data_IF_996382571018
#
_entry.id   IF_996382571018
#
_cell.length_a   1.000
_cell.length_b   1.000
_cell.length_c   1.000
_cell.angle_alpha   90.00
_cell.angle_beta   90.00
_cell.angle_gamma   90.00
#
_symmetry.space_group_name_H-M   'P 1'
#
loop_
_entity.id
_entity.type
_entity.pdbx_description
1 polymer ?
#
# COMPACT_ATOMS: atom_id res chain seq x y z
N UNK A 1 -28.81 50.25 25.26
CA UNK A 1 -27.12 51.46 25.57
C UNK A 1 -26.15 50.80 26.44
N UNK A 2 -25.43 50.11 26.03
CA UNK A 2 -24.17 49.58 26.75
C UNK A 2 -23.32 50.44 27.75
N UNK A 3 -23.28 50.58 29.03
CA UNK A 3 -21.92 51.00 29.44
C UNK A 3 -21.06 50.99 29.95
N UNK A 4 -19.86 51.21 29.22
CA UNK A 4 -18.15 51.23 29.37
C UNK A 4 -18.05 51.56 30.92
N UNK A 5 -17.85 50.83 32.04
CA UNK A 5 -17.04 51.25 33.24
C UNK A 5 -15.38 51.58 32.98
N UNK A 6 -14.69 52.14 33.63
CA UNK A 6 -13.58 52.36 33.35
C UNK A 6 -12.53 51.54 33.96
N UNK A 7 -13.01 51.07 33.73
CA UNK A 7 -11.77 49.71 34.03
C UNK A 7 -12.11 48.45 33.02
N UNK A 8 -12.43 48.67 31.71
CA UNK A 8 -13.14 47.58 30.32
C UNK A 8 -13.23 46.44 30.89
N UNK A 9 -14.02 46.26 31.83
CA UNK A 9 -14.67 45.12 32.05
C UNK A 9 -16.43 45.04 32.00
N UNK A 10 -16.90 43.70 30.27
CA UNK A 10 -18.10 43.60 30.25
C UNK A 10 -18.73 43.78 31.03
N UNK A 11 -19.95 44.98 31.74
CA UNK A 11 -21.08 44.69 32.25
C UNK A 11 -22.06 44.29 31.41
N UNK A 12 -22.60 42.85 32.08
CA UNK A 12 -24.05 42.26 31.79
C UNK A 12 -24.93 43.52 31.58
N UNK A 13 -25.78 43.43 30.34
CA UNK A 13 -27.03 43.95 29.81
C UNK A 13 -27.88 43.53 31.42
N UNK A 14 -28.67 44.59 32.19
CA UNK A 14 -29.21 44.84 33.33
C UNK A 14 -30.73 44.72 32.58
N UNK A 15 -31.52 43.60 33.38
CA UNK A 15 -32.84 44.22 32.91
C UNK A 15 -33.56 45.30 32.68
N UNK A 16 -34.61 45.57 31.63
CA UNK A 16 -35.47 47.00 31.58
C UNK A 16 -36.09 46.89 32.55
N UNK A 17 -36.20 47.91 33.59
CA UNK A 17 -37.11 47.98 34.24
C UNK A 17 -37.61 49.71 34.09
N UNK A 18 -38.84 49.84 33.70
CA UNK A 18 -39.77 50.60 33.45
C UNK A 18 -39.53 51.88 34.58
N UNK A 19 -38.89 53.32 34.75
CA UNK A 19 -38.82 53.94 35.45
C UNK A 19 -40.25 54.31 35.52
N UNK A 20 -41.06 55.53 36.56
CA UNK A 20 -42.00 56.24 36.75
C UNK A 20 -42.48 57.13 35.88
N UNK A 21 -43.08 57.07 34.72
CA UNK A 21 -43.70 57.56 33.50
C UNK A 21 -43.01 57.09 32.13
N UNK A 22 -41.89 55.96 32.39
CA UNK A 22 -41.17 55.30 30.97
C UNK A 22 -42.82 54.76 30.29
N UNK A 23 -42.50 54.97 28.55
CA UNK A 23 -42.92 53.89 28.06
C UNK A 23 -43.19 52.60 28.19
N UNK A 24 -44.02 51.63 28.72
CA UNK A 24 -44.22 50.23 28.58
C UNK A 24 -43.80 49.95 27.08
N UNK A 25 -43.07 48.71 27.56
CA UNK A 25 -42.75 47.99 26.45
C UNK A 25 -43.99 48.10 25.50
N UNK A 26 -44.14 47.73 24.23
CA UNK A 26 -45.53 47.55 23.11
C UNK A 26 -45.63 46.04 23.46
N UNK A 27 -46.91 45.73 23.41
CA UNK A 27 -48.04 44.67 23.71
C UNK A 27 -47.23 43.58 22.95
N UNK A 28 -46.75 43.50 21.87
CA UNK A 28 -45.86 42.53 21.15
C UNK A 28 -44.60 42.38 21.62
N UNK A 29 -44.28 42.65 22.51
CA UNK A 29 -42.35 42.87 23.76
C UNK A 29 -42.83 42.60 25.03
N UNK A 30 -44.14 42.45 25.09
CA UNK A 30 -44.50 42.06 26.94
C UNK A 30 -44.02 40.77 27.33
N UNK A 31 -44.08 39.87 26.25
CA UNK A 31 -43.45 38.72 26.94
C UNK A 31 -42.13 38.50 27.26
N UNK A 32 -40.97 39.76 26.71
CA UNK A 32 -39.64 39.48 27.10
C UNK A 32 -39.60 40.34 27.98
N UNK A 33 -40.28 40.89 28.96
CA UNK A 33 -40.27 41.97 29.95
C UNK A 33 -39.70 41.12 30.91
N UNK A 34 -39.89 39.96 31.23
CA UNK A 34 -39.30 39.21 32.27
C UNK A 34 -37.43 38.65 32.25
N UNK A 35 -37.36 38.56 30.81
CA UNK A 35 -36.11 37.61 30.45
C UNK A 35 -34.72 38.94 30.02
N UNK A 36 -33.79 38.02 30.27
CA UNK A 36 -32.24 38.50 29.92
C UNK A 36 -31.99 38.68 28.69
N UNK A 37 -31.09 39.53 28.44
CA UNK A 37 -30.75 39.76 27.12
C UNK A 37 -30.31 38.49 26.31
N UNK A 38 -29.46 37.31 26.91
CA UNK A 38 -29.23 35.70 26.94
C UNK A 38 -30.40 35.12 26.87
N UNK A 39 -31.16 34.81 27.62
CA UNK A 39 -32.44 34.68 27.50
C UNK A 39 -33.08 34.24 25.95
N UNK A 40 -33.10 35.99 25.91
CA UNK A 40 -34.04 36.17 24.66
C UNK A 40 -33.26 35.71 23.24
N UNK A 41 -31.59 36.05 23.25
CA UNK A 41 -31.11 35.34 22.28
C UNK A 41 -31.13 33.88 22.12
N UNK A 42 -31.53 33.37 23.08
CA UNK A 42 -31.47 31.86 23.00
C UNK A 42 -32.83 30.91 23.02
N UNK A 43 -34.15 32.29 22.89
CA UNK A 43 -35.52 31.88 22.18
C UNK A 43 -35.47 32.58 20.79
N UNK A 44 -35.17 32.78 20.61
CA UNK A 44 -34.47 33.72 19.09
C UNK A 44 -33.52 32.48 18.50
N UNK A 45 -32.84 31.91 18.68
CA UNK A 45 -31.99 30.88 18.52
C UNK A 45 -32.82 29.98 17.72
N UNK A 46 -33.99 29.94 18.59
CA UNK A 46 -35.03 28.64 18.48
C UNK A 46 -36.30 28.64 17.39
N UNK A 47 -36.16 30.33 17.01
CA UNK A 47 -37.15 29.83 15.85
C UNK A 47 -36.31 30.12 14.19
N UNK A 48 -37.28 28.66 13.42
CA UNK A 48 -36.45 28.31 12.58
C UNK A 48 -35.84 29.46 11.57
N UNK A 49 -35.99 30.45 11.56
CA UNK A 49 -35.23 31.31 11.30
C UNK A 49 -34.26 32.16 11.46
N UNK A 50 -34.35 32.58 12.58
CA UNK A 50 -32.96 32.47 13.57
C UNK A 50 -31.89 31.80 13.98
N UNK A 51 -32.25 30.36 13.50
CA UNK A 51 -31.46 28.88 14.29
C UNK A 51 -30.21 29.18 13.87
N UNK A 52 -29.36 29.02 14.17
CA UNK A 52 -27.77 28.84 13.84
C UNK A 52 -27.46 27.48 13.94
N UNK A 53 -28.48 26.61 14.87
CA UNK A 53 -28.10 25.22 14.67
C UNK A 53 -29.62 24.58 14.91
N UNK A 54 -29.69 23.46 14.24
CA UNK A 54 -30.99 22.97 14.26
C UNK A 54 -31.32 22.48 15.47
N UNK A 55 -32.19 22.74 16.45
CA UNK A 55 -33.16 22.57 17.82
C UNK A 55 -34.56 22.04 17.22
N UNK A 56 -34.66 20.71 17.29
CA UNK A 56 -35.86 20.25 17.85
C UNK A 56 -36.87 20.48 19.22
N UNK A 57 -36.42 20.90 19.76
CA UNK A 57 -37.15 20.94 21.06
C UNK A 57 -37.55 23.04 21.06
N UNK A 58 -38.55 23.39 22.28
CA UNK A 58 -39.07 23.93 22.49
C UNK A 58 -38.19 24.69 23.80
N UNK A 59 -36.99 23.88 24.01
CA UNK A 59 -36.26 23.90 25.45
C UNK A 59 -36.35 24.08 26.60
N UNK A 60 -38.13 23.54 26.72
CA UNK A 60 -39.03 22.86 27.83
C UNK A 60 -38.63 21.36 27.93
N UNK A 61 -37.84 19.97 26.56
CA UNK A 61 -37.93 19.20 26.52
C UNK A 61 -39.38 18.79 25.56
N UNK A 62 -40.11 19.69 25.13
CA UNK A 62 -41.06 19.36 24.03
C UNK A 62 -40.66 19.72 22.97
N UNK A 63 -41.48 19.39 21.86
CA UNK A 63 -41.33 19.67 20.33
C UNK A 63 -41.28 20.76 19.50
N UNK A 64 -40.34 21.17 18.87
CA UNK A 64 -40.35 22.78 18.67
C UNK A 64 -41.88 23.13 17.52
N UNK A 65 -42.44 23.43 17.61
CA UNK A 65 -43.69 23.54 16.96
C UNK A 65 -43.93 24.38 15.33
N UNK A 66 -42.78 25.61 15.49
CA UNK A 66 -42.52 25.78 14.32
C UNK A 66 -41.49 25.70 13.76
N UNK A 67 -41.09 24.67 14.01
CA UNK A 67 -40.01 24.14 12.91
C UNK A 67 -40.63 23.29 12.71
N UNK A 68 -41.48 22.49 13.26
CA UNK A 68 -42.73 21.28 12.46
C UNK A 68 -43.47 21.91 11.35
N UNK A 69 -44.29 23.05 11.71
CA UNK A 69 -44.72 23.69 11.13
C UNK A 69 -44.35 24.28 9.55
N UNK A 70 -42.78 24.32 9.58
CA UNK A 70 -41.70 24.71 8.69
C UNK A 70 -41.61 23.18 7.84
N UNK A 71 -41.66 22.15 8.20
CA UNK A 71 -41.30 21.07 8.34
C UNK A 71 -42.52 20.10 7.42
N UNK A 72 -43.79 20.27 8.10
CA UNK A 72 -44.89 20.28 7.27
C UNK A 72 -45.37 20.97 5.97
N UNK A 73 -45.07 22.07 5.51
CA UNK A 73 -45.01 22.85 4.40
C UNK A 73 -44.49 22.54 3.88
N UNK A 74 -42.90 21.47 3.83
CA UNK A 74 -42.27 21.34 2.99
C UNK A 74 -43.18 20.10 2.34
N UNK A 75 -44.24 19.36 2.92
CA UNK A 75 -45.06 18.04 2.42
C UNK A 75 -45.93 19.12 1.82
N UNK A 76 -46.60 20.18 1.92
CA UNK A 76 -48.20 20.64 1.55
C UNK A 76 -48.07 20.47 0.28
N UNK A 77 -48.99 20.15 -0.38
CA UNK A 77 -49.16 19.62 -1.80
C UNK A 77 -49.72 18.54 -2.57
N UNK A 78 -49.84 18.69 -3.77
CA UNK A 78 -50.17 17.04 -4.42
C UNK A 78 -48.46 16.21 -4.21
N UNK A 79 -48.72 15.52 -4.46
CA UNK A 79 -47.59 13.99 -4.23
C UNK A 79 -46.47 14.45 -5.41
N UNK A 80 -46.80 15.00 -6.40
CA UNK A 80 -45.91 14.95 -7.72
C UNK A 80 -44.90 16.58 -7.71
N UNK A 81 -45.96 17.41 -6.94
CA UNK A 81 -44.96 18.69 -6.66
C UNK A 81 -44.58 18.54 -5.49
N UNK A 82 -44.27 18.21 -4.66
CA UNK A 82 -43.90 17.76 -3.35
C UNK A 82 -42.53 17.27 -4.17
N UNK A 83 -42.51 15.83 -4.97
CA UNK A 83 -41.62 15.23 -5.21
C UNK A 83 -40.59 15.91 -6.39
N UNK A 84 -41.22 16.99 -6.93
CA UNK A 84 -40.37 17.89 -8.01
C UNK A 84 -39.63 19.09 -7.01
N UNK A 85 -40.53 19.43 -6.06
CA UNK A 85 -39.77 20.19 -5.12
C UNK A 85 -38.00 20.02 -4.36
N UNK A 86 -38.60 18.70 -3.85
CA UNK A 86 -37.22 17.97 -3.57
C UNK A 86 -36.47 17.82 -4.42
N UNK A 87 -36.59 17.32 -5.89
CA UNK A 87 -35.83 17.05 -6.72
C UNK A 87 -35.30 18.43 -7.23
N UNK A 88 -35.67 19.95 -7.13
CA UNK A 88 -35.28 21.13 -7.92
C UNK A 88 -34.24 21.18 -6.68
N UNK A 89 -34.63 21.16 -5.33
CA UNK A 89 -33.82 21.45 -4.27
C UNK A 89 -32.24 20.61 -4.05
N UNK A 90 -32.63 19.35 -4.22
CA UNK A 90 -31.47 18.48 -4.54
C UNK A 90 -30.32 18.84 -5.52
N UNK A 91 -31.10 19.46 -6.63
CA UNK A 91 -30.42 19.68 -8.12
C UNK A 91 -29.42 21.06 -7.78
N UNK A 92 -29.95 21.77 -7.06
CA UNK A 92 -29.19 22.95 -6.89
C UNK A 92 -28.18 22.89 -5.72
N UNK A 93 -28.27 22.01 -4.85
CA UNK A 93 -27.58 21.56 -3.73
C UNK A 93 -26.30 20.63 -4.22
N UNK A 94 -26.72 19.38 -5.53
CA UNK A 94 -25.73 19.21 -6.54
C UNK A 94 -24.66 20.08 -6.99
N UNK A 95 -25.37 21.25 -7.94
CA UNK A 95 -24.34 22.26 -8.40
C UNK A 95 -23.67 23.06 -7.33
N UNK A 96 -23.38 23.32 -6.06
CA UNK A 96 -23.13 23.58 -5.14
C UNK A 96 -21.91 22.69 -4.77
N UNK A 97 -22.09 21.50 -5.12
CA UNK A 97 -21.22 20.38 -4.73
C UNK A 97 -21.40 19.62 -3.21
N UNK A 98 -22.25 20.12 -2.77
CA UNK A 98 -23.24 19.48 -1.25
C UNK A 98 -23.62 17.92 -1.83
N UNK A 99 -22.92 17.14 -2.06
CA UNK A 99 -23.21 15.70 -2.19
C UNK A 99 -23.93 15.05 -1.00
N UNK A 100 -23.63 15.03 -0.07
CA UNK A 100 -23.92 14.54 1.13
C UNK A 100 -25.89 14.88 1.56
N UNK A 101 -25.85 16.38 1.44
CA UNK A 101 -26.81 16.95 1.21
C UNK A 101 -27.89 16.48 0.24
N UNK A 102 -27.52 16.95 -1.05
CA UNK A 102 -28.27 16.53 -2.12
C UNK A 102 -28.81 15.13 -2.07
N UNK A 103 -27.80 14.39 -1.93
CA UNK A 103 -28.63 12.97 -1.69
C UNK A 103 -29.62 12.52 -0.67
N UNK A 104 -29.92 13.08 0.49
CA UNK A 104 -30.95 13.16 1.08
C UNK A 104 -32.40 14.37 0.96
N UNK A 105 -31.96 14.72 0.08
CA UNK A 105 -33.23 15.90 -0.64
C UNK A 105 -33.70 14.63 -1.78
N UNK A 106 -32.59 14.00 -2.38
CA UNK A 106 -33.71 13.03 -3.52
C UNK A 106 -34.12 12.25 -2.72
N UNK A 107 -33.62 11.10 -1.64
CA UNK A 107 -34.35 10.68 -0.21
C UNK A 107 -35.33 10.89 -0.20
N UNK A 108 -35.40 12.04 0.63
CA UNK A 108 -37.30 12.38 0.98
C UNK A 108 -38.01 12.63 -0.28
N UNK A 109 -37.58 12.80 -1.69
CA UNK A 109 -38.62 13.19 -2.27
C UNK A 109 -38.96 11.39 -3.09
N UNK A 110 -38.29 11.15 -2.79
CA UNK A 110 -38.52 9.29 -3.43
C UNK A 110 -39.30 8.66 -2.34
N UNK A 111 -38.93 8.90 -1.05
CA UNK A 111 -39.94 9.04 0.21
C UNK A 111 -41.42 9.07 0.01
N UNK A 112 -41.33 9.80 -1.02
CA UNK A 112 -42.99 10.83 -1.27
C UNK A 112 -43.69 9.56 -2.05
N UNK A 113 -43.37 8.58 -2.73
CA UNK A 113 -43.81 7.75 -3.46
C UNK A 113 -44.75 7.94 -4.49
N UNK A 114 -44.73 9.39 -5.10
CA UNK A 114 -45.19 9.83 -6.71
C UNK A 114 -45.45 8.44 -7.82
N UNK A 115 -46.79 8.64 -8.02
CA UNK A 115 -46.69 7.75 -9.06
C UNK A 115 -45.94 8.29 -10.44
N UNK A 116 -45.68 9.98 -10.40
CA UNK A 116 -44.67 10.57 -11.73
C UNK A 116 -43.31 9.21 -11.53
N UNK A 117 -43.21 8.66 -12.70
CA UNK A 117 -42.05 7.74 -13.44
C UNK A 117 -41.02 8.50 -13.56
N UNK A 118 -41.32 9.58 -14.41
CA UNK A 118 -40.61 10.91 -14.59
C UNK A 118 -39.28 11.46 -13.35
N UNK A 119 -40.54 11.81 -12.47
CA UNK A 119 -40.08 12.00 -11.46
C UNK A 119 -39.08 11.31 -11.02
N UNK A 120 -39.60 10.26 -10.59
CA UNK A 120 -39.24 8.73 -9.90
C UNK A 120 -37.64 8.54 -10.65
N UNK A 121 -37.85 8.75 -12.09
CA UNK A 121 -36.54 8.37 -13.07
C UNK A 121 -35.26 9.05 -12.26
N UNK A 122 -35.45 10.58 -12.40
CA UNK A 122 -34.39 11.39 -12.66
C UNK A 122 -33.65 11.27 -10.79
N UNK A 123 -35.06 11.17 -9.49
CA UNK A 123 -34.77 11.82 -8.44
C UNK A 123 -33.45 10.15 -8.00
N UNK A 124 -33.77 8.82 -8.81
CA UNK A 124 -33.03 7.76 -8.59
C UNK A 124 -31.64 8.01 -9.64
N UNK A 125 -31.81 8.27 -11.02
CA UNK A 125 -30.54 8.77 -11.46
C UNK A 125 -29.92 10.03 -10.79
N UNK A 126 -30.33 10.63 -9.98
CA UNK A 126 -29.50 11.82 -9.70
C UNK A 126 -29.01 11.60 -8.22
N UNK A 127 -29.81 10.59 -7.20
CA UNK A 127 -29.24 10.18 -6.51
C UNK A 127 -27.87 9.39 -6.38
N UNK A 128 -27.95 8.61 -7.51
CA UNK A 128 -26.59 7.58 -8.10
C UNK A 128 -25.84 8.23 -7.92
N UNK A 129 -26.09 9.63 -8.37
CA UNK A 129 -24.91 10.62 -9.60
C UNK A 129 -23.87 11.03 -8.09
N UNK A 130 -24.93 11.41 -6.80
CA UNK A 130 -24.29 11.87 -5.26
C UNK A 130 -23.56 10.83 -4.73
N UNK A 131 -24.18 9.33 -5.25
CA UNK A 131 -23.53 8.18 -4.41
C UNK A 131 -22.06 8.08 -5.55
N UNK A 132 -22.55 8.26 -6.36
CA UNK A 132 -20.74 7.99 -7.51
C UNK A 132 -19.48 9.11 -6.80
N UNK A 133 -20.26 10.21 -6.30
CA UNK A 133 -19.43 11.03 -5.71
C UNK A 133 -18.73 11.08 -4.82
N UNK A 134 -19.67 10.58 -3.96
CA UNK A 134 -19.52 10.16 -2.71
C UNK A 134 -18.36 8.50 -2.75
N UNK A 135 -18.31 8.31 -3.75
CA UNK A 135 -17.76 7.04 -3.57
C UNK A 135 -18.29 5.49 -3.25
N UNK A 136 -19.45 6.24 -3.43
CA UNK A 136 -20.68 4.74 -2.68
C UNK A 136 -20.88 4.17 -3.68
N UNK A 137 -19.85 3.29 -4.77
CA UNK A 137 -20.20 2.67 -5.93
C UNK A 137 -21.37 1.76 -5.86
N UNK A 138 -21.53 0.79 -4.91
CA UNK A 138 -22.42 -0.11 -5.18
C UNK A 138 -23.90 0.02 -4.93
N UNK A 139 -23.88 1.41 -4.00
CA UNK A 139 -24.93 2.15 -3.48
C UNK A 139 -25.74 2.94 -4.90
N UNK A 140 -24.51 3.59 -5.69
CA UNK A 140 -24.81 4.07 -7.03
C UNK A 140 -25.35 3.40 -8.28
N UNK A 141 -24.71 1.94 -8.21
CA UNK A 141 -25.08 1.03 -8.95
C UNK A 141 -26.71 0.67 -8.95
N UNK A 142 -27.15 0.53 -7.45
CA UNK A 142 -28.39 -0.18 -6.92
C UNK A 142 -29.03 1.08 -7.51
N UNK A 143 -29.20 2.44 -7.27
CA UNK A 143 -30.19 3.47 -7.55
C UNK A 143 -30.11 3.29 -8.99
N UNK A 144 -29.37 3.40 -10.09
CA UNK A 144 -29.21 3.15 -11.45
C UNK A 144 -30.07 1.99 -11.53
N UNK A 145 -29.79 0.60 -11.27
CA UNK A 145 -30.56 -0.05 -11.45
C UNK A 145 -32.08 -0.09 -11.79
N UNK A 146 -32.77 0.76 -10.63
CA UNK A 146 -34.02 1.23 -10.09
C UNK A 146 -34.25 2.58 -10.92
N UNK A 147 -33.16 3.39 -11.36
CA UNK A 147 -33.71 4.22 -12.40
C UNK A 147 -34.00 3.49 -13.83
N UNK A 148 -32.86 2.39 -14.47
CA UNK A 148 -33.14 1.80 -15.48
C UNK A 148 -34.48 0.93 -15.13
N UNK A 149 -34.81 0.29 -14.52
CA UNK A 149 -36.42 -0.44 -14.33
C UNK A 149 -36.95 0.08 -15.03
N UNK A 150 -37.38 1.77 -14.65
CA UNK A 150 -38.36 2.88 -14.73
C UNK A 150 -38.25 3.40 -16.41
N UNK A 151 -36.63 3.51 -16.77
CA UNK A 151 -36.50 3.96 -18.19
C UNK A 151 -34.73 3.29 -18.81
N UNK A 152 -35.34 2.13 -19.14
CA UNK A 152 -33.96 1.10 -19.86
C UNK A 152 -33.23 2.09 -20.93
N UNK A 153 -33.54 3.05 -21.58
CA UNK A 153 -32.68 3.95 -22.57
C UNK A 153 -32.27 5.28 -21.78
N UNK A 154 -32.10 5.39 -20.52
CA UNK A 154 -31.17 6.57 -19.57
C UNK A 154 -29.63 6.08 -19.98
N UNK A 155 -29.61 6.46 -20.90
CA UNK A 155 -27.36 6.37 -20.79
C UNK A 155 -26.76 6.90 -19.80
N UNK A 156 -27.31 7.76 -19.50
CA UNK A 156 -26.33 8.38 -18.02
C UNK A 156 -26.54 7.13 -16.71
N UNK A 157 -27.54 6.69 -16.55
CA UNK A 157 -27.67 5.17 -15.58
C UNK A 157 -26.53 4.35 -15.98
N UNK A 158 -26.37 4.34 -17.24
CA UNK A 158 -25.43 3.28 -17.86
C UNK A 158 -23.72 3.41 -17.59
N UNK A 159 -23.45 4.94 -18.02
CA UNK A 159 -22.19 5.85 -18.01
C UNK A 159 -21.88 5.42 -15.99
N UNK A 160 -23.04 6.16 -15.36
CA UNK A 160 -22.42 5.79 -13.94
C UNK A 160 -22.07 4.65 -13.68
N UNK A 161 -23.11 3.46 -14.00
CA UNK A 161 -22.91 2.23 -13.60
C UNK A 161 -21.42 1.33 -13.85
N UNK A 162 -21.39 1.77 -15.42
CA UNK A 162 -19.71 1.56 -16.07
C UNK A 162 -18.61 2.18 -15.06
N UNK A 163 -18.43 3.20 -14.83
CA UNK A 163 -17.85 4.33 -13.83
C UNK A 163 -17.46 3.47 -12.46
N UNK A 164 -18.65 3.17 -11.99
CA UNK A 164 -18.96 2.48 -10.71
C UNK A 164 -18.50 1.29 -10.56
N UNK A 165 -18.40 0.84 -11.20
CA UNK A 165 -18.05 -1.02 -11.56
C UNK A 165 -16.39 -0.75 -12.10
N UNK A 166 -15.94 -0.07 -12.77
CA UNK A 166 -14.17 0.16 -12.95
C UNK A 166 -13.96 0.62 -12.05
N UNK A 167 -14.44 1.80 -11.22
CA UNK A 167 -13.58 1.83 -9.79
C UNK A 167 -13.77 0.86 -8.53
N UNK A 168 -14.51 -0.22 -8.98
CA UNK A 168 -14.64 -1.43 -7.85
C UNK A 168 -13.23 -2.22 -8.63
N UNK A 169 -12.95 -2.43 -9.66
CA UNK A 169 -11.54 -3.56 -10.32
C UNK A 169 -12.42 -4.52 -10.89
N UNK A 170 -13.84 -3.75 -11.40
CA UNK A 170 -14.74 -5.03 -12.00
C UNK A 170 -14.75 -4.75 -13.46
N UNK A 171 -13.70 -4.56 -14.22
CA UNK A 171 -14.00 -4.03 -15.67
C UNK A 171 -14.34 -4.50 -16.91
N UNK A 172 -15.12 -6.27 -16.50
CA UNK A 172 -16.03 -6.73 -17.72
C UNK A 172 -17.10 -6.22 -17.18
N UNK A 173 -17.48 -5.76 -16.03
CA UNK A 173 -19.22 -5.66 -15.65
C UNK A 173 -19.34 -4.36 -15.98
N UNK A 174 -17.99 -3.39 -15.84
CA UNK A 174 -17.61 -1.86 -16.31
C UNK A 174 -17.85 -1.98 -18.06
N UNK A 175 -17.59 -2.76 -18.69
CA UNK A 175 -17.58 -2.89 -20.03
C UNK A 175 -18.65 -3.13 -20.67
N UNK A 176 -19.32 -4.49 -20.58
CA UNK A 176 -20.87 -5.06 -20.04
C UNK A 176 -22.07 -3.88 -20.48
N UNK A 177 -22.03 -3.16 -19.34
CA UNK A 177 -22.35 -1.86 -19.14
C UNK A 177 -22.69 -0.91 -20.07
N UNK A 178 -21.01 0.30 -20.26
CA UNK A 178 -20.88 0.87 -21.45
C UNK A 178 -21.26 0.16 -22.79
N UNK A 179 -20.82 -0.66 -23.23
CA UNK A 179 -20.73 -1.78 -24.36
C UNK A 179 -22.37 -1.89 -25.06
N UNK A 180 -23.57 -1.88 -23.66
CA UNK A 180 -24.95 -2.04 -24.06
C UNK A 180 -25.57 -0.60 -24.41
N UNK A 181 -24.75 0.09 -23.44
CA UNK A 181 -25.56 1.85 -23.99
C UNK A 181 -24.91 2.21 -25.25
N UNK A 182 -23.69 2.04 -25.73
CA UNK A 182 -22.96 1.95 -27.14
C UNK A 182 -24.00 1.61 -28.06
N UNK A 183 -23.79 0.14 -28.23
CA UNK A 183 -24.75 -0.40 -29.18
C UNK A 183 -26.21 -0.43 -29.27
N UNK A 184 -27.10 -0.45 -28.25
CA UNK A 184 -28.47 -0.37 -28.01
C UNK A 184 -28.70 0.96 -27.83
N UNK A 185 -28.19 1.67 -27.30
CA UNK A 185 -28.72 3.05 -26.67
C UNK A 185 -28.49 4.46 -27.86
N UNK A 186 -27.13 4.55 -27.29
CA UNK A 186 -26.60 6.02 -28.20
C UNK A 186 -25.27 5.39 -28.50
N UNK A 187 -24.92 4.86 -29.76
CA UNK A 187 -23.67 5.10 -30.28
C UNK A 187 -22.89 6.18 -30.40
N UNK A 188 -23.48 7.24 -29.99
CA UNK A 188 -22.74 8.42 -30.55
C UNK A 188 -22.49 9.40 -29.27
N UNK A 189 -22.49 8.88 -28.27
CA UNK A 189 -22.49 9.46 -27.00
C UNK A 189 -21.08 9.14 -26.33
N UNK A 190 -20.44 10.26 -26.20
CA UNK A 190 -18.76 11.05 -25.92
C UNK A 190 -18.45 10.18 -24.63
N UNK A 191 -19.47 10.68 -23.70
CA UNK A 191 -18.84 9.83 -22.14
C UNK A 191 -19.14 8.07 -22.30
N UNK A 192 -19.22 7.70 -22.78
CA UNK A 192 -19.96 6.19 -22.99
C UNK A 192 -18.01 5.56 -23.72
N UNK A 193 -18.17 6.35 -24.90
CA UNK A 193 -17.11 5.86 -25.96
C UNK A 193 -15.67 6.43 -25.26
N UNK A 194 -15.43 7.63 -23.90
CA UNK A 194 -14.63 7.85 -23.37
C UNK A 194 -14.18 6.29 -22.56
N UNK A 195 -15.79 5.75 -21.68
CA UNK A 195 -15.74 4.89 -20.80
C UNK A 195 -14.86 3.92 -21.34
N UNK A 196 -15.27 3.34 -22.48
CA UNK A 196 -14.83 2.26 -23.25
C UNK A 196 -13.37 2.10 -23.22
N UNK A 197 -12.62 3.58 -23.95
CA UNK A 197 -11.45 3.61 -24.26
C UNK A 197 -10.95 3.39 -22.96
N UNK A 198 -11.27 4.50 -21.66
CA UNK A 198 -10.63 4.03 -20.32
C UNK A 198 -10.74 2.58 -19.65
N UNK A 199 -11.25 2.05 -20.09
CA UNK A 199 -11.42 0.51 -19.90
C UNK A 199 -10.61 -0.52 -20.56
N UNK A 200 -10.74 0.09 -21.96
CA UNK A 200 -9.61 -1.05 -22.47
C UNK A 200 -8.11 -0.67 -22.50
N UNK A 201 -7.72 0.66 -22.07
CA UNK A 201 -6.08 0.90 -21.92
C UNK A 201 -6.19 0.39 -20.22
N UNK A 202 -6.84 0.38 -19.54
CA UNK A 202 -6.71 -0.15 -18.25
C UNK A 202 -6.59 -1.95 -18.25
N UNK A 203 -7.42 -2.66 -19.32
CA UNK A 203 -7.16 -3.92 -19.58
C UNK A 203 -5.99 -4.60 -20.29
N UNK A 204 -5.42 -3.70 -21.11
CA UNK A 204 -4.49 -3.32 -21.86
C UNK A 204 -3.05 -3.89 -20.38
N UNK A 205 -2.85 -2.04 -19.73
CA UNK A 205 -2.28 -1.83 -19.08
C UNK A 205 -2.11 -3.48 -17.67
N UNK A 206 -2.86 -3.82 -17.34
CA UNK A 206 -3.56 -5.32 -16.61
C UNK A 206 -2.47 -6.24 -17.32
N UNK A 207 -2.85 -6.56 -18.42
CA UNK A 207 -2.44 -7.75 -19.17
C UNK A 207 -0.88 -7.70 -19.70
N UNK A 208 -0.42 -6.34 -19.39
CA UNK A 208 0.91 -6.23 -19.45
C UNK A 208 1.54 -6.33 -18.69
N UNK A 209 1.14 -6.05 -17.72
CA UNK A 209 1.65 -6.20 -16.18
C UNK A 209 2.25 -7.58 -15.60
N UNK A 210 0.64 -7.95 -15.91
CA UNK A 210 1.09 -10.07 -15.57
C UNK A 210 1.68 -10.65 -16.66
N UNK A 211 1.87 -10.05 -17.86
CA UNK A 211 2.74 -11.04 -19.03
C UNK A 211 4.20 -10.60 -18.41
N UNK A 212 4.47 -9.42 -17.62
CA UNK A 212 6.00 -9.03 -17.31
C UNK A 212 6.22 -9.58 -16.04
N UNK A 213 5.24 -10.13 -15.29
CA UNK A 213 5.29 -10.24 -14.22
C UNK A 213 5.87 -12.05 -14.24
N UNK A 214 5.11 -12.56 -14.86
CA UNK A 214 4.93 -14.14 -15.56
C UNK A 214 6.38 -14.39 -16.18
N UNK A 215 6.70 -13.95 -17.19
CA UNK A 215 8.08 -13.74 -17.79
C UNK A 215 9.01 -13.45 -16.89
N UNK A 216 9.12 -12.50 -15.97
CA UNK A 216 10.38 -12.34 -14.80
C UNK A 216 10.61 -13.37 -14.06
N UNK A 217 9.03 -14.19 -13.15
CA UNK A 217 9.15 -15.69 -13.04
C UNK A 217 9.63 -16.85 -13.75
N UNK A 218 9.35 -16.95 -14.64
CA UNK A 218 9.66 -17.91 -15.19
C UNK A 218 11.52 -17.94 -15.81
N UNK A 219 12.12 -16.40 -16.24
CA UNK A 219 13.32 -16.48 -16.14
C UNK A 219 14.37 -16.60 -14.72
N UNK A 220 13.60 -16.32 -13.90
CA UNK A 220 14.23 -16.78 -12.67
C UNK A 220 14.35 -17.89 -12.46
N UNK A 221 13.02 -19.04 -12.54
CA UNK A 221 13.13 -20.30 -12.12
C UNK A 221 13.87 -20.86 -13.12
N UNK A 222 13.88 -20.39 -14.60
CA UNK A 222 15.06 -20.93 -15.49
C UNK A 222 16.57 -20.88 -15.03
N UNK A 223 17.15 -19.86 -14.62
CA UNK A 223 18.36 -19.26 -13.68
C UNK A 223 18.81 -20.24 -12.71
N UNK A 224 17.53 -20.59 -11.56
CA UNK A 224 17.56 -21.60 -10.67
C UNK A 224 17.99 -22.48 -11.18
N UNK A 225 16.85 -23.60 -11.91
CA UNK A 225 17.60 -24.88 -12.68
C UNK A 225 18.90 -24.65 -13.29
N UNK A 226 19.07 -24.03 -14.04
CA UNK A 226 20.65 -23.86 -14.89
C UNK A 226 21.74 -23.78 -13.98
N UNK A 227 21.55 -23.24 -12.56
CA UNK A 227 22.65 -22.97 -11.43
C UNK A 227 22.66 -24.89 -10.81
N UNK A 228 21.30 -25.18 -10.47
CA UNK A 228 21.62 -26.16 -9.74
C UNK A 228 22.18 -27.40 -10.63
N UNK A 229 21.17 -27.54 -12.21
CA UNK A 229 21.60 -28.11 -12.85
C UNK A 229 23.74 -28.14 -13.38
N UNK A 230 24.31 -27.29 -13.18
CA UNK A 230 25.40 -26.59 -13.24
C UNK A 230 26.13 -27.42 -11.83
N UNK A 231 26.04 -27.02 -10.62
CA UNK A 231 26.16 -27.54 -9.26
C UNK A 231 26.06 -28.79 -9.55
N UNK A 232 25.00 -29.73 -10.19
CA UNK A 232 24.92 -31.08 -10.02
C UNK A 232 26.11 -31.44 -10.68
N UNK A 233 26.33 -31.29 -12.13
CA UNK A 233 27.32 -31.74 -13.15
C UNK A 233 28.95 -31.72 -12.45
N UNK A 234 28.74 -30.62 -11.55
CA UNK A 234 30.46 -30.40 -11.20
C UNK A 234 30.22 -31.10 -9.97
N UNK A 235 29.44 -32.01 -9.13
CA UNK A 235 29.66 -32.81 -8.33
C UNK A 235 29.62 -32.00 -6.87
N UNK A 236 29.18 -30.27 -6.75
CA UNK A 236 29.57 -29.47 -6.13
C UNK A 236 28.64 -29.77 -4.85
N UNK A 237 28.71 -30.50 -3.74
CA UNK A 237 28.37 -30.24 -2.51
C UNK A 237 27.76 -28.74 -1.79
N UNK A 238 26.86 -28.18 -1.25
CA UNK A 238 26.93 -27.11 -0.42
C UNK A 238 25.80 -27.48 0.87
N UNK A 239 26.93 -27.08 1.52
CA UNK A 239 26.27 -26.99 3.46
C UNK A 239 25.62 -25.49 3.73
N UNK A 240 24.72 -26.09 3.91
CA UNK A 240 24.08 -24.50 4.40
C UNK A 240 24.50 -24.24 6.42
N UNK A 241 24.94 -23.38 6.80
CA UNK A 241 25.26 -22.85 8.12
C UNK A 241 24.07 -21.84 9.16
N UNK A 242 23.80 -22.54 10.12
CA UNK A 242 22.72 -21.61 10.94
C UNK A 242 23.21 -20.01 11.40
N UNK A 243 24.00 -19.81 10.71
CA UNK A 243 24.73 -17.91 10.61
C UNK A 243 26.15 -17.61 10.23
N UNK A 244 25.69 -17.33 8.81
CA UNK A 244 26.51 -16.89 7.51
C UNK A 244 26.64 -15.75 8.56
N UNK A 245 28.09 -15.07 7.81
CA UNK A 245 28.23 -13.40 7.96
C UNK A 245 27.50 -12.85 7.05
N UNK A 246 27.13 -11.52 7.44
CA UNK A 246 26.38 -10.58 6.24
C UNK A 246 26.78 -9.98 4.92
N UNK A 247 28.33 -10.75 4.77
CA UNK A 247 28.62 -10.27 3.66
C UNK A 247 28.27 -11.22 2.52
N UNK A 248 28.20 -12.50 2.89
CA UNK A 248 27.51 -13.70 2.04
C UNK A 248 26.34 -12.80 1.44
N UNK A 249 25.69 -12.11 1.79
CA UNK A 249 24.09 -11.78 1.59
C UNK A 249 24.19 -10.67 0.07
N UNK A 250 25.86 -10.09 -0.29
CA UNK A 250 26.33 -9.26 -0.94
C UNK A 250 26.84 -10.18 -2.22
N UNK A 251 27.57 -11.06 -1.87
CA UNK A 251 27.93 -11.97 -3.22
C UNK A 251 27.40 -12.98 -3.73
N UNK A 252 26.42 -12.98 -4.29
CA UNK A 252 25.88 -14.39 -5.22
C UNK A 252 26.24 -15.15 -6.06
N UNK A 253 26.37 -16.72 -5.71
CA UNK A 253 26.91 -17.56 -6.70
C UNK A 253 26.33 -17.46 -8.65
N UNK A 254 26.64 -17.88 -9.36
CA UNK A 254 26.15 -17.33 -10.35
C UNK A 254 26.98 -18.04 -11.80
N UNK A 255 26.59 -18.57 -13.03
CA UNK A 255 27.08 -18.66 -13.59
C UNK A 255 27.58 -17.25 -14.73
N UNK A 256 28.25 -17.33 -15.65
CA UNK A 256 28.84 -16.53 -16.11
C UNK A 256 27.58 -16.25 -17.56
N UNK A 257 27.49 -17.51 -17.77
CA UNK A 257 26.32 -17.07 -18.86
C UNK A 257 25.42 -17.98 -17.93
N UNK A 258 24.28 -17.13 -17.41
CA UNK A 258 22.61 -17.92 -16.73
C UNK A 258 22.10 -18.94 -17.44
N UNK A 259 22.43 -18.99 -19.09
CA UNK A 259 21.01 -20.22 -19.52
C UNK A 259 22.07 -21.32 -20.42
N UNK A 260 23.41 -21.30 -19.66
CA UNK A 260 24.66 -22.32 -20.14
C UNK A 260 25.21 -22.54 -19.48
N UNK A 261 24.99 -24.24 -18.59
CA UNK A 261 25.15 -24.80 -17.49
C UNK A 261 26.50 -24.95 -17.64
N UNK A 262 27.44 -25.02 -19.01
CA UNK A 262 28.78 -25.66 -19.12
C UNK A 262 29.81 -24.02 -19.04
N UNK A 263 29.45 -22.65 -19.02
CA UNK A 263 29.87 -21.67 -18.76
C UNK A 263 30.18 -21.32 -17.28
N UNK A 264 31.19 -20.90 -16.86
CA UNK A 264 31.79 -20.75 -15.76
C UNK A 264 31.14 -20.40 -14.65
N UNK A 265 31.03 -21.41 -13.66
CA UNK A 265 30.43 -21.64 -11.93
C UNK A 265 31.51 -19.92 -11.46
N UNK A 266 30.73 -18.96 -10.79
CA UNK A 266 31.45 -18.07 -10.11
C UNK A 266 30.62 -18.06 -9.01
N UNK A 267 31.52 -18.00 -8.09
CA UNK A 267 30.99 -18.07 -6.21
C UNK A 267 31.79 -17.07 -5.67
N UNK A 268 31.39 -16.37 -4.30
CA UNK A 268 32.35 -15.61 -3.64
C UNK A 268 32.87 -16.30 -2.51
N UNK A 269 34.13 -15.84 -2.42
CA UNK A 269 34.83 -16.43 -1.42
C UNK A 269 35.12 -16.24 0.10
N UNK A 270 34.93 -16.65 1.01
CA UNK A 270 35.50 -15.94 2.50
C UNK A 270 37.01 -16.92 3.16
N UNK A 271 37.68 -16.27 2.59
CA UNK A 271 38.92 -15.79 3.33
C UNK A 271 39.45 -15.69 4.43
N UNK A 272 39.63 -17.04 5.59
CA UNK A 272 39.71 -16.87 7.45
C UNK A 272 41.66 -16.44 7.70
N UNK A 273 42.12 -15.81 7.97
CA UNK A 273 43.16 -16.04 9.25
C UNK A 273 42.99 -16.10 10.59
N UNK A 274 42.82 -17.38 10.72
CA UNK A 274 42.52 -17.95 12.52
C UNK A 274 43.51 -17.42 12.70
N UNK A 275 45.19 -17.82 12.89
CA UNK A 275 45.88 -17.26 14.11
C UNK A 275 46.00 -15.95 13.76
N UNK A 276 45.49 -14.78 12.98
CA UNK A 276 45.02 -13.14 13.31
C UNK A 276 43.70 -13.02 13.64
N UNK A 277 42.40 -14.13 13.84
CA UNK A 277 41.27 -13.64 13.84
C UNK A 277 41.04 -12.44 13.27
N UNK A 278 41.38 -12.24 11.77
CA UNK A 278 40.83 -11.40 10.32
C UNK A 278 40.46 -12.53 9.40
N UNK A 279 39.67 -12.10 8.83
CA UNK A 279 39.13 -12.62 7.16
C UNK A 279 38.70 -11.48 6.31
N UNK A 280 39.18 -12.68 4.96
CA UNK A 280 38.53 -11.07 3.90
C UNK A 280 37.50 -12.01 3.64
N UNK A 281 36.26 -10.73 2.25
CA UNK A 281 35.61 -11.42 1.66
C UNK A 281 35.71 -11.16 0.00
N UNK A 282 35.77 -12.16 -0.83
CA UNK A 282 35.96 -11.48 -2.45
C UNK A 282 34.45 -11.83 -2.87
N UNK A 283 33.88 -10.95 -3.60
CA UNK A 283 32.45 -11.42 -3.95
C UNK A 283 32.41 -12.27 -5.20
N UNK A 284 33.28 -12.28 -6.07
CA UNK A 284 33.34 -12.77 -7.12
C UNK A 284 34.74 -13.80 -7.53
N UNK A 285 34.63 -15.25 -7.35
CA UNK A 285 35.70 -16.06 -7.90
C UNK A 285 35.41 -17.03 -8.30
N UNK A 286 36.05 -17.18 -9.94
CA UNK A 286 35.79 -18.50 -10.71
C UNK A 286 36.00 -19.31 -10.31
N UNK A 287 35.48 -20.30 -10.47
CA UNK A 287 35.62 -22.01 -10.61
C UNK A 287 37.31 -22.06 -11.21
N UNK A 288 37.44 -21.69 -12.28
CA UNK A 288 39.14 -22.11 -12.63
C UNK A 288 39.85 -21.43 -12.44
N UNK A 289 40.07 -19.87 -11.51
CA UNK A 289 40.89 -20.18 -10.31
C UNK A 289 41.73 -20.80 -9.89
N UNK A 290 42.71 -20.54 -9.74
CA UNK A 290 43.82 -21.80 -8.95
C UNK A 290 43.57 -20.92 -7.64
N UNK A 291 44.07 -21.82 -6.20
CA UNK A 291 44.28 -21.74 -5.19
C UNK A 291 45.29 -20.54 -5.07
N UNK A 292 46.20 -20.95 -5.65
CA UNK A 292 47.64 -19.61 -5.35
C UNK A 292 47.01 -18.41 -6.13
N UNK A 293 46.51 -18.16 -7.52
CA UNK A 293 46.06 -16.85 -7.65
C UNK A 293 45.27 -16.50 -6.87
N UNK A 294 43.97 -16.69 -6.02
CA UNK A 294 43.15 -16.40 -4.57
C UNK A 294 44.18 -15.85 -4.25
N UNK A 295 45.55 -16.63 -3.84
CA UNK A 295 46.02 -16.48 -2.23
C UNK A 295 46.95 -15.41 -2.77
N UNK A 296 47.53 -15.54 -3.78
CA UNK A 296 48.10 -13.68 -4.49
C UNK A 296 47.71 -12.55 -4.62
N UNK A 297 46.34 -12.82 -4.90
CA UNK A 297 45.26 -11.30 -4.80
C UNK A 297 45.14 -11.05 -3.54
N UNK A 298 44.41 -11.78 -2.65
CA UNK A 298 44.31 -11.34 -0.88
C UNK A 298 45.97 -11.18 -0.47
N UNK A 299 46.89 -11.65 -0.36
CA UNK A 299 47.63 -11.64 0.15
C UNK A 299 48.99 -10.08 -0.59
N UNK A 300 48.27 -9.38 -1.92
CA UNK A 300 49.08 -8.14 -2.43
C UNK A 300 48.66 -6.97 -1.64
N UNK A 301 47.75 -7.33 -0.68
CA UNK A 301 46.89 -5.53 0.06
C UNK A 301 47.97 -5.29 1.20
N UNK A 302 47.56 -4.48 1.59
CA UNK A 302 48.24 -3.72 2.81
C UNK A 302 48.30 -4.99 3.95
N UNK A 303 49.07 -5.06 4.95
CA UNK A 303 49.95 -6.49 5.89
C UNK A 303 49.01 -5.50 7.07
N UNK A 304 49.06 -4.46 7.15
CA UNK A 304 48.59 -3.95 8.38
C UNK A 304 47.23 -4.08 9.04
N UNK A 305 46.40 -5.25 8.08
CA UNK A 305 45.13 -5.85 8.94
C UNK A 305 45.85 -7.16 10.08
N UNK A 306 47.10 -7.37 9.85
CA UNK A 306 47.88 -8.11 10.71
C UNK A 306 48.44 -8.15 12.23
N UNK A 307 48.00 -7.84 12.76
CA UNK A 307 48.95 -7.11 14.09
C UNK A 307 48.82 -8.16 15.38
N UNK A 308 48.90 -9.77 15.15
CA UNK A 308 49.17 -10.58 15.88
C UNK A 308 50.82 -10.98 15.56
N UNK A 309 50.99 -11.55 16.29
CA UNK A 309 52.42 -12.77 15.79
C UNK A 309 52.47 -13.27 14.83
N UNK A 310 53.78 -13.30 14.61
CA UNK A 310 53.74 -14.20 12.78
C UNK A 310 53.44 -13.47 11.28
N UNK A 311 53.11 -12.16 11.46
CA UNK A 311 52.72 -11.68 10.55
C UNK A 311 53.57 -11.28 9.06
N UNK A 312 54.54 -11.89 9.25
CA UNK A 312 55.90 -11.96 8.71
C UNK A 312 56.02 -12.96 7.63
N UNK A 313 54.57 -13.46 7.97
CA UNK A 313 54.56 -15.09 7.67
C UNK A 313 53.55 -14.96 6.64
N UNK A 314 52.65 -14.34 6.58
CA UNK A 314 51.51 -14.13 5.71
C UNK A 314 51.93 -13.68 4.39
N UNK A 315 52.65 -14.33 2.89
CA UNK A 315 52.89 -14.03 1.90
C UNK A 315 52.85 -15.83 1.44
N UNK A 316 52.60 -15.22 -0.09
CA UNK A 316 52.26 -16.35 -0.91
C UNK A 316 52.98 -17.46 -0.92
N UNK A 317 54.28 -17.56 -0.86
CA UNK A 317 55.16 -18.64 -0.61
C UNK A 317 55.17 -19.10 0.68
N UNK A 318 55.24 -18.98 1.62
CA UNK A 318 55.14 -19.04 3.60
C UNK A 318 54.11 -19.70 4.15
N UNK A 319 52.63 -19.50 2.89
CA UNK A 319 51.51 -19.92 3.91
C UNK A 319 51.52 -20.99 3.39
N UNK A 320 50.15 -21.90 3.80
CA UNK A 320 49.23 -23.02 3.37
C UNK A 320 47.61 -22.66 3.39
N UNK A 321 47.09 -23.15 2.35
CA UNK A 321 45.91 -23.13 2.34
C UNK A 321 44.71 -24.36 2.93
N UNK A 322 44.08 -24.78 3.92
CA UNK A 322 43.10 -25.37 4.14
C UNK A 322 41.89 -25.40 3.76
N UNK A 323 40.83 -26.12 3.91
CA UNK A 323 39.29 -26.59 3.09
C UNK A 323 38.91 -27.26 3.92
N UNK A 324 37.44 -27.14 4.77
CA UNK A 324 36.64 -28.05 5.69
C UNK A 324 36.36 -28.80 4.99
N UNK A 325 36.27 -30.37 5.20
CA UNK A 325 35.72 -31.15 4.49
C UNK A 325 34.22 -31.73 4.86
N UNK A 326 33.22 -32.71 4.12
CA UNK A 326 31.98 -32.78 4.12
C UNK A 326 31.65 -33.44 5.56
N UNK A 327 32.87 -34.38 6.16
CA UNK A 327 33.35 -34.95 7.50
C UNK A 327 33.44 -33.89 8.71
N UNK A 328 33.73 -32.45 8.54
CA UNK A 328 33.85 -31.44 9.43
C UNK A 328 35.63 -31.59 9.73
N UNK A 329 35.98 -32.72 9.02
CA UNK A 329 37.74 -32.49 9.01
C UNK A 329 38.30 -31.00 8.30
N UNK A 330 39.60 -30.86 8.18
CA UNK A 330 40.53 -30.55 7.00
C UNK A 330 41.19 -30.86 6.19
N UNK A 331 41.10 -30.53 4.57
CA UNK A 331 42.15 -30.90 3.97
C UNK A 331 42.89 -29.88 3.40
N UNK A 332 44.36 -29.64 3.20
CA UNK A 332 45.31 -29.13 2.32
C UNK A 332 45.24 -28.86 1.33
N UNK A 333 44.48 -27.74 0.81
CA UNK A 333 44.68 -27.30 -0.80
C UNK A 333 45.26 -26.85 -1.35
N UNK A 334 45.67 -27.92 -2.62
CA UNK A 334 47.34 -27.99 -3.55
C UNK A 334 47.16 -26.59 -4.45
N UNK A 335 47.82 -25.77 -4.19
CA UNK A 335 48.09 -24.18 -4.61
C UNK A 335 47.74 -24.32 -6.08
N UNK A 336 48.38 -25.28 -6.79
CA UNK A 336 48.75 -25.56 -8.47
C UNK A 336 46.89 -25.97 -8.59
N UNK A 337 46.05 -26.60 -8.12
CA UNK A 337 44.78 -27.01 -8.51
C UNK A 337 43.90 -25.45 -8.26
N UNK A 338 42.47 -25.86 -9.37
CA UNK A 338 41.46 -25.12 -9.37
C UNK A 338 40.34 -25.37 -8.46
N UNK A 339 39.63 -24.43 -7.83
CA UNK A 339 38.44 -24.36 -6.99
C UNK A 339 37.82 -25.26 -7.53
N UNK A 340 37.06 -25.71 -8.72
CA UNK A 340 36.34 -26.79 -9.93
C UNK A 340 37.08 -28.14 -9.68
N UNK A 341 38.45 -28.19 -9.68
CA UNK A 341 38.71 -29.64 -9.47
C UNK A 341 39.05 -30.24 -8.10
N UNK A 342 39.04 -29.09 -6.97
CA UNK A 342 38.85 -29.57 -5.42
C UNK A 342 37.64 -29.78 -4.95
N UNK A 343 36.51 -29.23 -5.40
CA UNK A 343 35.18 -29.31 -5.35
C UNK A 343 34.47 -30.53 -6.09
N UNK A 344 34.83 -30.47 -7.31
CA UNK A 344 34.23 -32.10 -7.86
C UNK A 344 34.87 -33.10 -7.41
N UNK A 345 36.06 -33.50 -6.57
CA UNK A 345 36.41 -34.63 -6.54
C UNK A 345 34.99 -35.22 -5.25
N UNK A 346 35.14 -37.02 -5.16
CA UNK A 346 34.53 -37.36 -4.29
C UNK A 346 34.75 -37.78 -3.33
N UNK A 347 36.74 -37.82 -3.50
CA UNK A 347 37.18 -37.98 -1.74
C UNK A 347 38.36 -37.58 -1.74
N UNK A 348 38.92 -36.68 -0.89
CA UNK A 348 37.51 -35.98 -0.15
C UNK A 348 36.59 -35.43 -0.33
N UNK A 349 35.64 -35.04 0.08
CA UNK A 349 34.17 -34.63 -0.40
C UNK A 349 34.72 -32.91 -0.07
N UNK A 350 34.98 -32.13 -0.75
CA UNK A 350 34.86 -30.75 -0.11
C UNK A 350 33.72 -29.41 -0.63
N UNK A 351 33.14 -29.15 0.69
CA UNK A 351 31.55 -28.72 0.07
C UNK A 351 32.15 -27.00 0.07
N UNK A 352 30.99 -26.50 -0.76
CA UNK A 352 30.50 -24.82 -0.39
C UNK A 352 30.03 -24.67 1.25
N UNK A 353 30.42 -23.65 1.52
CA UNK A 353 28.92 -23.29 2.69
C UNK A 353 28.59 -21.97 2.50
N UNK A 354 27.49 -21.74 2.17
CA UNK A 354 25.97 -20.73 2.25
C UNK A 354 26.61 -20.73 0.94
N UNK A 355 26.91 -21.34 -0.43
CA UNK A 355 26.63 -20.84 -1.52
C UNK A 355 28.48 -20.52 -1.79
N UNK A 356 29.44 -20.79 -0.55
CA UNK A 356 30.37 -20.10 -0.93
C UNK A 356 31.43 -20.42 -0.68
N UNK A 357 32.85 -20.17 -1.17
CA UNK A 357 34.13 -21.34 -0.64
C UNK A 357 34.27 -20.24 0.39
N UNK A 358 34.95 -21.22 1.59
CA UNK A 358 35.42 -20.81 2.79
C UNK A 358 37.09 -21.91 3.08
N UNK A 359 38.01 -20.69 3.15
CA UNK A 359 39.24 -21.34 3.21
C UNK A 359 40.39 -20.56 4.34
N UNK A 360 41.16 -21.52 4.60
CA UNK A 360 41.74 -20.83 5.76
C UNK A 360 43.03 -20.57 5.19
N UNK A 361 43.76 -19.77 5.51
CA UNK A 361 45.42 -19.53 5.17
C UNK A 361 45.92 -19.16 6.91
N UNK A 362 47.13 -20.09 6.35
CA UNK A 362 47.73 -20.06 7.56
C UNK A 362 49.28 -20.18 7.64
N UNK A 363 50.11 -19.64 8.05
CA UNK A 363 51.66 -19.54 7.96
C UNK A 363 52.08 -21.25 8.41
N UNK A 364 53.03 -21.68 7.21
CA UNK A 364 53.81 -23.14 7.19
C UNK A 364 54.30 -23.51 8.68
N UNK A 365 54.60 -22.46 9.21
CA UNK A 365 55.43 -23.07 10.81
C UNK A 365 54.10 -22.96 11.83
N UNK A 366 53.18 -22.37 11.58
CA UNK A 366 52.22 -22.10 12.57
C UNK A 366 50.92 -23.73 12.46
N UNK A 367 51.13 -23.79 10.82
CA UNK A 367 50.31 -25.05 10.62
C UNK A 367 49.83 -26.36 11.64
N UNK A 368 50.80 -27.27 11.85
CA UNK A 368 50.93 -28.56 12.84
C UNK A 368 50.14 -27.70 14.07
N UNK A 369 50.17 -26.66 14.50
CA UNK A 369 49.92 -26.15 16.01
C UNK A 369 48.45 -25.86 15.82
N UNK A 370 48.01 -25.08 14.77
CA UNK A 370 46.73 -25.06 14.58
C UNK A 370 45.94 -26.20 14.02
N UNK A 371 46.36 -27.11 13.28
CA UNK A 371 46.02 -28.68 12.74
C UNK A 371 45.03 -29.51 14.04
N UNK A 372 46.38 -29.29 14.93
CA UNK A 372 45.95 -29.84 16.12
C UNK A 372 44.84 -29.82 17.32
N UNK A 373 44.81 -27.96 17.08
CA UNK A 373 43.04 -27.37 17.45
C UNK A 373 42.15 -27.48 16.93
N UNK A 374 42.24 -27.94 15.78
CA UNK A 374 41.24 -28.24 14.96
C UNK A 374 40.22 -29.14 15.50
N UNK A 375 38.65 -28.50 16.13
CA UNK A 375 37.85 -28.80 16.53
C UNK A 375 36.50 -29.49 16.10
N UNK A 376 36.69 -30.71 15.00
CA UNK A 376 35.41 -31.02 14.41
C UNK A 376 34.56 -31.42 14.99
N UNK A 377 33.59 -31.43 16.15
CA UNK A 377 32.21 -31.47 16.68
C UNK A 377 32.25 -30.08 16.89
N UNK A 378 32.65 -28.81 16.90
CA UNK A 378 32.79 -27.27 16.90
C UNK A 378 32.06 -26.82 14.86
N UNK A 379 32.88 -27.49 14.53
CA UNK A 379 32.58 -27.41 12.73
C UNK A 379 31.53 -27.87 12.29
N UNK A 380 30.92 -29.63 12.96
CA UNK A 380 30.09 -29.89 12.91
C UNK A 380 28.48 -28.84 13.03
N UNK A 381 29.23 -28.86 14.26
CA UNK A 381 27.58 -27.80 15.01
C UNK A 381 27.34 -26.31 14.41
N UNK A 382 27.88 -25.40 13.75
CA UNK A 382 27.67 -24.61 12.66
C UNK A 382 26.59 -24.77 11.71
N UNK A 383 26.50 -26.17 11.40
CA UNK A 383 25.93 -26.32 9.95
C UNK A 383 24.03 -26.67 10.68
N UNK A 384 23.72 -26.24 9.97
CA UNK A 384 21.93 -26.00 9.68
C UNK A 384 21.34 -27.42 10.05
N UNK A 385 21.71 -28.27 9.79
CA UNK A 385 21.57 -30.01 9.89
C UNK A 385 22.44 -31.13 9.53
#
# INVERSE_FOLDING_TARGET
MSSVNANGGYTKPQKYVPGPGDPELPPQLSEFKDKTSDEILKEMNRMPFFMTKLDETDGAGGENVELEALKALAYEGEPHEIAENFKKQGNELYKAKRFKDARELYSKGLAVECEDKSINESLYANRAACELELKNYRRCIEDCSKALTINPKNVKCYYRTSKAFFQLNKLEEAKSAATFANQRIDPENKSILNMLSVIDRKEQELKAKEEKQQREAQERENKKIMLESAMTLRNITNIKTHSPVELLNEGKIRLEDPMDFESQLIYPALIMYPTQDEFDFVGEVSELTTVQELVDLVLEGPQERFKKEGKENFTPKKVLVFMETKAGGLIKAGKKLTFHDILKKESPDVPLFDNALKIYIVPKVESEGWISKWDKQKALERRSV
#
